data_IF_022797109830
#
_entry.id   IF_022797109830
#
_cell.length_a   1.000
_cell.length_b   1.000
_cell.length_c   1.000
_cell.angle_alpha   90.00
_cell.angle_beta   90.00
_cell.angle_gamma   90.00
#
_symmetry.space_group_name_H-M   'P 1'
#
loop_
_entity.id
_entity.type
_entity.pdbx_description
1 polymer ?
#
# COMPACT_ATOMS: atom_id res chain seq x y z
N UNK A 1 -40.76 18.87 1.54
CA UNK A 1 -40.55 17.29 1.10
C UNK A 1 -39.54 17.49 0.60
N UNK A 2 -38.20 16.74 1.18
CA UNK A 2 -37.00 16.57 0.91
C UNK A 2 -36.84 15.25 -0.37
N UNK A 3 -36.30 16.23 -1.41
CA UNK A 3 -35.80 14.61 -2.57
C UNK A 3 -35.26 13.31 -1.85
N UNK A 4 -35.59 11.98 -2.06
CA UNK A 4 -34.81 11.11 -1.46
C UNK A 4 -33.77 10.83 -2.12
N UNK A 5 -32.88 10.68 -2.15
CA UNK A 5 -31.32 10.28 -2.54
C UNK A 5 -31.57 8.62 -3.35
N UNK A 6 -31.67 8.87 -4.87
CA UNK A 6 -32.19 7.47 -5.30
C UNK A 6 -30.72 6.57 -5.33
N UNK A 7 -30.84 5.40 -5.17
CA UNK A 7 -29.12 4.52 -5.26
C UNK A 7 -29.45 4.00 -6.53
N UNK A 8 -27.99 4.33 -6.87
CA UNK A 8 -28.03 4.19 -8.29
C UNK A 8 -27.69 2.27 -8.29
N UNK A 9 -28.58 1.58 -9.34
CA UNK A 9 -28.15 0.46 -9.60
C UNK A 9 -26.73 0.51 -10.02
N UNK A 10 -26.25 -0.88 -9.45
CA UNK A 10 -24.78 -1.25 -9.68
C UNK A 10 -24.90 -1.58 -11.75
N UNK A 11 -23.65 -0.59 -12.13
CA UNK A 11 -23.03 -0.23 -13.35
C UNK A 11 -22.64 -2.17 -13.70
N UNK A 12 -22.80 -2.78 -14.93
CA UNK A 12 -22.48 -4.00 -15.01
C UNK A 12 -21.25 -4.01 -15.89
N UNK A 13 -20.28 -3.40 -15.18
CA UNK A 13 -18.44 -3.15 -15.40
C UNK A 13 -17.77 -2.92 -14.08
N UNK A 14 -16.23 -3.66 -14.43
CA UNK A 14 -15.44 -3.83 -13.77
C UNK A 14 -14.73 -2.02 -13.23
N UNK A 15 -14.97 -1.01 -13.36
CA UNK A 15 -14.71 0.61 -13.83
C UNK A 15 -15.99 0.75 -12.85
N UNK A 16 -16.02 1.36 -11.48
CA UNK A 16 -17.08 2.32 -10.64
C UNK A 16 -16.44 3.47 -10.49
N UNK A 17 -17.25 4.49 -11.22
CA UNK A 17 -16.97 5.64 -11.23
C UNK A 17 -17.90 6.60 -10.63
N UNK A 18 -18.90 6.18 -9.34
CA UNK A 18 -19.95 6.50 -8.06
C UNK A 18 -19.08 7.64 -7.18
N UNK A 19 -17.93 7.50 -7.22
CA UNK A 19 -17.30 8.29 -6.46
C UNK A 19 -16.76 9.88 -7.31
N UNK A 20 -16.69 9.28 -8.46
CA UNK A 20 -16.10 10.85 -9.28
C UNK A 20 -17.21 11.51 -9.76
N UNK A 21 -18.77 11.09 -9.81
CA UNK A 21 -19.64 11.44 -9.86
C UNK A 21 -20.45 12.31 -8.63
N UNK A 22 -20.25 11.28 -7.57
CA UNK A 22 -20.11 12.12 -5.85
C UNK A 22 -19.02 13.35 -5.42
N UNK A 23 -18.40 13.07 -6.32
CA UNK A 23 -17.08 14.77 -6.43
C UNK A 23 -17.87 15.97 -6.42
N UNK A 24 -18.03 15.45 -7.99
CA UNK A 24 -18.86 16.35 -9.20
C UNK A 24 -20.15 16.82 -8.83
N UNK A 25 -20.68 16.72 -7.65
CA UNK A 25 -22.11 16.92 -7.41
C UNK A 25 -21.97 17.46 -5.76
N UNK A 26 -20.78 17.29 -5.20
CA UNK A 26 -20.43 17.87 -4.30
C UNK A 26 -19.46 19.24 -4.56
N UNK A 27 -19.04 19.28 -5.80
CA UNK A 27 -18.40 20.43 -5.74
C UNK A 27 -19.18 21.23 -6.73
N UNK A 28 -20.69 21.05 -7.04
CA UNK A 28 -21.80 21.98 -7.66
C UNK A 28 -22.08 22.37 -6.28
N UNK A 29 -22.58 21.34 -5.00
CA UNK A 29 -23.64 22.16 -4.39
C UNK A 29 -22.58 23.05 -3.18
N UNK A 30 -21.04 22.61 -3.09
CA UNK A 30 -20.50 23.28 -2.37
C UNK A 30 -20.10 24.98 -2.56
N UNK A 31 -20.46 24.90 -4.31
CA UNK A 31 -20.17 25.95 -4.59
C UNK A 31 -21.48 27.17 -4.34
N UNK A 32 -22.70 26.22 -4.33
CA UNK A 32 -23.60 27.00 -3.97
C UNK A 32 -23.97 27.30 -2.71
N UNK A 33 -23.02 27.04 -1.63
CA UNK A 33 -22.98 26.90 -0.41
C UNK A 33 -21.26 28.22 0.45
N UNK A 34 -21.06 28.47 -0.26
CA UNK A 34 -19.85 29.25 -0.71
C UNK A 34 -18.69 27.92 0.52
N UNK A 35 -18.81 26.87 0.14
CA UNK A 35 -17.49 25.58 1.13
C UNK A 35 -17.25 25.37 -0.10
N UNK A 36 -15.66 25.80 0.06
CA UNK A 36 -14.59 24.78 -0.97
C UNK A 36 -14.34 23.61 -0.36
N UNK A 37 -14.00 22.43 -1.07
CA UNK A 37 -13.74 21.31 -0.50
C UNK A 37 -11.88 21.54 -0.29
N UNK A 38 -11.97 20.56 0.95
CA UNK A 38 -10.44 20.42 1.11
C UNK A 38 -9.51 20.39 -0.19
N UNK A 39 -8.16 21.44 -0.12
CA UNK A 39 -7.27 20.85 -1.79
C UNK A 39 -7.12 19.83 -1.58
N UNK A 40 -6.87 18.88 -2.49
CA UNK A 40 -6.47 17.54 -1.96
C UNK A 40 -4.76 17.60 -2.17
N UNK A 41 -3.97 17.35 -1.08
CA UNK A 41 -2.39 17.38 -1.44
C UNK A 41 -1.49 16.23 -2.22
N UNK A 42 -1.15 17.29 -3.33
CA UNK A 42 -0.68 16.37 -4.29
C UNK A 42 0.77 15.92 -4.24
N UNK A 43 0.55 14.87 -3.40
CA UNK A 43 1.82 13.90 -3.39
C UNK A 43 2.35 13.30 -4.79
N UNK A 44 1.03 12.51 -5.41
CA UNK A 44 1.50 11.96 -6.71
C UNK A 44 1.84 10.65 -6.48
N UNK A 45 2.01 10.15 -5.03
CA UNK A 45 2.24 8.46 -4.58
C UNK A 45 1.13 7.72 -4.42
N UNK A 46 1.38 6.55 -5.12
CA UNK A 46 0.57 5.36 -4.88
C UNK A 46 1.36 4.20 -4.95
N UNK A 47 1.53 3.60 -3.33
CA UNK A 47 2.09 2.10 -3.23
C UNK A 47 0.64 1.08 -3.12
N UNK A 48 1.28 -0.03 -3.40
CA UNK A 48 0.17 -0.91 -2.81
C UNK A 48 0.41 -2.30 -2.45
N UNK A 49 0.21 -3.27 -2.39
CA UNK A 49 0.83 -4.32 -1.54
C UNK A 49 -0.51 -5.67 -2.05
N UNK A 50 0.02 -6.44 -1.99
CA UNK A 50 -1.09 -7.61 -1.65
C UNK A 50 -0.37 -9.38 -1.67
N UNK A 51 -1.04 -9.92 -0.85
CA UNK A 51 -0.88 -11.15 -0.33
C UNK A 51 -1.34 -12.44 -1.27
N UNK A 52 -0.08 -13.50 -1.82
CA UNK A 52 -0.60 -14.49 -2.79
C UNK A 52 -0.35 -15.60 -2.07
N UNK A 53 -0.48 -16.74 -2.63
CA UNK A 53 -0.14 -18.30 -2.05
C UNK A 53 1.18 -18.28 -1.30
N UNK A 54 2.07 -17.82 -2.04
CA UNK A 54 3.74 -18.28 -1.24
C UNK A 54 4.38 -17.16 -0.78
N UNK A 55 3.82 -15.74 -0.57
CA UNK A 55 4.49 -14.68 -0.58
C UNK A 55 3.33 -13.10 -0.16
N UNK A 56 4.20 -12.15 -0.71
CA UNK A 56 3.79 -10.74 -0.93
C UNK A 56 4.38 -10.17 -2.03
N UNK A 57 3.47 -9.34 -2.44
CA UNK A 57 3.86 -8.50 -3.98
C UNK A 57 3.67 -7.19 -3.10
N UNK A 58 5.00 -6.05 -3.52
CA UNK A 58 4.79 -4.58 -3.41
C UNK A 58 5.12 -3.63 -4.31
N UNK A 59 4.20 -3.15 -4.61
CA UNK A 59 4.11 -2.04 -5.75
C UNK A 59 3.93 -0.16 -5.35
N UNK A 60 5.06 0.08 -6.15
CA UNK A 60 5.04 1.35 -5.85
C UNK A 60 5.31 2.43 -7.22
N UNK A 61 4.47 3.44 -7.52
CA UNK A 61 5.03 4.19 -8.46
C UNK A 61 6.83 4.85 -8.13
N UNK A 62 7.20 5.93 -9.25
CA UNK A 62 8.61 6.29 -9.40
C UNK A 62 8.52 7.61 -9.45
N UNK A 63 7.13 8.37 -9.37
CA UNK A 63 7.54 9.76 -9.67
C UNK A 63 7.29 10.35 -7.98
N UNK A 64 8.22 11.35 -7.87
CA UNK A 64 8.02 12.60 -6.68
C UNK A 64 7.54 14.12 -7.27
N UNK A 65 6.46 14.59 -6.49
CA UNK A 65 6.47 15.64 -6.88
C UNK A 65 6.30 16.53 -5.74
N UNK A 66 6.77 17.48 -6.04
CA UNK A 66 6.98 18.85 -5.13
C UNK A 66 6.27 19.82 -5.95
N UNK A 67 5.08 19.90 -5.12
CA UNK A 67 3.93 20.39 -5.25
C UNK A 67 3.02 20.37 -6.96
N UNK A 68 3.30 21.45 -7.76
CA UNK A 68 2.48 20.99 -8.78
C UNK A 68 4.29 20.62 -9.92
N UNK A 69 5.17 20.75 -9.64
CA UNK A 69 6.24 20.34 -10.00
C UNK A 69 6.78 19.01 -9.91
N UNK A 70 7.38 17.89 -11.17
CA UNK A 70 7.76 16.51 -10.89
C UNK A 70 9.75 16.74 -10.55
N UNK A 71 9.34 16.54 -9.16
CA UNK A 71 10.95 16.52 -9.03
C UNK A 71 11.65 16.06 -9.07
N UNK A 72 11.79 14.40 -9.38
CA UNK A 72 11.92 13.25 -9.70
C UNK A 72 11.02 12.31 -10.18
N UNK A 73 11.99 11.53 -11.07
CA UNK A 73 11.07 10.92 -12.07
C UNK A 73 11.55 8.68 -11.60
N UNK A 74 12.56 8.90 -11.04
CA UNK A 74 13.00 7.72 -10.66
C UNK A 74 13.38 7.77 -9.24
N UNK A 75 11.94 8.34 -8.17
CA UNK A 75 12.52 8.20 -7.06
C UNK A 75 12.12 6.81 -6.63
N UNK A 76 13.19 5.95 -5.62
CA UNK A 76 12.63 4.43 -4.80
C UNK A 76 11.69 5.01 -3.99
N UNK A 77 10.75 4.35 -3.65
CA UNK A 77 9.69 4.21 -2.51
C UNK A 77 9.55 2.77 -1.85
N UNK A 78 10.05 1.68 -2.42
CA UNK A 78 10.62 0.74 -1.26
C UNK A 78 11.94 0.70 -1.17
N UNK A 79 11.52 0.37 0.17
CA UNK A 79 12.56 0.25 1.10
C UNK A 79 13.21 -0.98 1.70
N UNK A 80 14.65 -1.50 1.68
CA UNK A 80 14.76 -2.86 2.00
C UNK A 80 14.91 -2.83 3.96
N UNK A 81 14.24 -3.39 4.47
CA UNK A 81 14.37 -3.73 5.57
C UNK A 81 15.17 -4.31 6.56
N UNK A 82 14.89 -5.75 5.97
CA UNK A 82 15.55 -7.61 5.93
C UNK A 82 15.41 -8.03 5.08
N UNK A 83 16.44 -9.28 5.19
CA UNK A 83 16.28 -9.98 4.18
C UNK A 83 14.59 -10.49 3.61
N UNK A 84 13.99 -10.80 4.22
CA UNK A 84 12.66 -11.37 4.45
C UNK A 84 11.29 -10.15 4.17
N UNK A 85 11.66 -8.87 4.79
CA UNK A 85 10.90 -7.81 5.04
C UNK A 85 11.08 -6.87 3.98
N UNK A 86 10.11 -5.86 3.40
CA UNK A 86 10.51 -4.68 2.43
C UNK A 86 9.34 -3.87 3.25
N UNK A 87 8.98 -2.52 2.75
CA UNK A 87 8.54 -1.38 3.35
C UNK A 87 8.39 -0.58 1.72
N UNK A 88 7.01 -0.06 2.15
CA UNK A 88 6.67 0.84 0.65
C UNK A 88 6.41 2.51 1.78
N UNK A 89 7.36 3.31 1.55
CA UNK A 89 6.90 4.95 2.00
C UNK A 89 5.58 5.40 1.07
N UNK A 90 4.71 6.52 1.72
CA UNK A 90 3.73 7.42 1.17
C UNK A 90 3.67 8.45 1.84
N UNK A 91 3.61 9.64 1.70
CA UNK A 91 3.35 10.63 2.48
C UNK A 91 4.88 11.58 2.37
N UNK A 92 5.36 11.96 3.55
CA UNK A 92 6.27 13.04 3.45
C UNK A 92 7.09 12.06 3.24
N UNK A 93 7.91 12.49 2.29
CA UNK A 93 9.46 11.60 1.60
C UNK A 93 10.48 11.82 2.78
N UNK A 94 10.86 12.68 3.29
CA UNK A 94 11.62 12.71 4.02
C UNK A 94 11.81 11.91 5.50
N UNK A 95 10.37 11.98 5.65
CA UNK A 95 9.72 11.07 6.95
C UNK A 95 9.25 9.70 6.83
N UNK A 96 9.03 9.49 5.86
CA UNK A 96 8.71 7.97 4.73
C UNK A 96 10.29 7.53 4.83
N UNK A 97 11.77 7.79 4.57
CA UNK A 97 12.84 7.68 5.07
C UNK A 97 13.30 7.50 5.70
N UNK A 98 13.48 8.47 6.59
CA UNK A 98 14.12 8.39 8.08
C UNK A 98 13.31 7.25 8.92
N UNK A 99 11.56 7.23 8.71
CA UNK A 99 11.05 6.13 9.85
C UNK A 99 11.41 4.58 9.51
N UNK A 100 11.71 4.78 7.14
CA UNK A 100 12.36 3.33 7.69
C UNK A 100 13.59 2.86 7.86
N UNK A 101 14.65 3.38 8.08
CA UNK A 101 16.03 3.83 8.26
C UNK A 101 16.23 3.29 9.27
N UNK A 102 15.23 4.10 10.19
CA UNK A 102 15.41 3.53 11.86
C UNK A 102 15.43 2.43 12.09
N UNK A 103 13.65 1.81 11.52
CA UNK A 103 13.34 0.96 11.55
C UNK A 103 14.23 -0.49 11.49
N UNK A 104 14.70 -0.47 9.90
CA UNK A 104 15.93 -1.36 9.24
C UNK A 104 16.74 -1.24 10.64
N UNK A 105 17.59 -0.17 11.02
CA UNK A 105 18.19 -0.78 12.20
C UNK A 105 18.11 -1.12 13.85
N UNK A 106 16.67 -0.81 14.09
CA UNK A 106 15.95 -1.44 14.73
C UNK A 106 16.02 -2.76 14.76
N UNK A 107 15.50 -3.09 13.78
CA UNK A 107 14.88 -4.52 13.25
C UNK A 107 16.45 -5.20 13.41
N UNK A 108 17.92 -4.79 12.73
CA UNK A 108 19.09 -5.22 12.37
C UNK A 108 19.58 -5.47 14.11
N UNK A 109 19.56 -4.53 14.53
CA UNK A 109 20.29 -4.87 16.06
C UNK A 109 19.09 -5.67 17.09
N UNK A 110 17.58 -5.86 16.50
CA UNK A 110 16.76 -6.84 17.30
C UNK A 110 17.73 -8.24 17.00
N UNK A 111 17.76 -8.97 15.49
CA UNK A 111 18.27 -9.70 14.97
C UNK A 111 19.67 -10.27 15.58
N UNK A 112 20.34 -8.96 15.63
CA UNK A 112 22.09 -9.47 16.48
C UNK A 112 21.75 -10.13 17.63
N UNK A 113 20.55 -8.99 18.34
CA UNK A 113 20.56 -9.23 19.76
C UNK A 113 20.20 -10.94 20.26
N UNK A 114 19.22 -11.43 18.93
CA UNK A 114 18.52 -12.35 19.28
C UNK A 114 18.95 -13.81 18.47
N UNK A 115 20.24 -13.13 17.89
CA UNK A 115 20.31 -14.52 16.42
C UNK A 115 19.33 -15.30 15.96
N UNK A 116 18.55 -14.56 15.50
CA UNK A 116 17.32 -14.82 14.95
C UNK A 116 16.69 -13.93 14.14
N UNK A 117 16.10 -14.53 13.04
CA UNK A 117 15.00 -13.75 11.80
C UNK A 117 14.10 -12.76 12.56
N UNK A 118 14.32 -11.80 12.24
CA UNK A 118 13.20 -10.56 12.90
C UNK A 118 11.35 -11.14 11.99
N UNK A 119 11.07 -11.15 13.00
CA UNK A 119 9.39 -11.15 12.55
C UNK A 119 8.81 -9.74 11.98
N UNK A 120 7.52 -9.59 10.97
CA UNK A 120 7.09 -8.89 10.41
C UNK A 120 6.26 -8.41 11.58
N UNK A 121 5.62 -8.84 12.39
CA UNK A 121 4.71 -8.09 13.35
C UNK A 121 5.93 -7.50 14.27
N UNK A 122 6.88 -7.75 14.53
CA UNK A 122 8.14 -7.21 15.14
C UNK A 122 7.89 -5.66 14.66
N UNK A 123 8.50 -5.53 13.26
CA UNK A 123 8.71 -4.27 12.79
C UNK A 123 7.14 -3.56 12.24
N UNK A 124 5.80 -4.23 12.61
CA UNK A 124 4.63 -3.57 12.67
C UNK A 124 4.47 -2.77 13.70
N UNK A 125 4.78 -3.75 15.22
CA UNK A 125 4.90 -3.12 16.10
C UNK A 125 5.68 -1.80 16.82
N UNK A 126 7.24 -1.64 16.03
CA UNK A 126 8.05 -1.01 16.30
C UNK A 126 7.93 0.04 15.86
N UNK A 127 7.36 0.13 14.33
CA UNK A 127 6.79 1.07 13.85
C UNK A 127 5.35 2.13 14.18
N UNK A 128 4.42 1.13 14.80
CA UNK A 128 3.63 1.79 15.19
C UNK A 128 3.48 2.42 16.50
N UNK A 129 4.20 2.17 17.16
CA UNK A 129 4.87 2.79 18.44
C UNK A 129 5.25 3.79 18.24
N UNK A 130 6.46 3.90 17.37
CA UNK A 130 7.32 4.74 17.24
C UNK A 130 6.51 6.01 16.03
N UNK A 131 5.32 6.02 15.56
CA UNK A 131 4.34 6.87 15.20
C UNK A 131 3.72 7.67 16.09
N UNK A 132 3.07 6.60 16.78
CA UNK A 132 2.03 7.38 17.65
C UNK A 132 2.65 7.78 18.97
N UNK A 133 3.99 7.33 19.25
CA UNK A 133 4.62 8.79 19.99
C UNK A 133 4.94 10.13 19.89
N UNK A 134 4.88 10.05 18.47
CA UNK A 134 5.19 11.53 17.23
C UNK A 134 3.76 12.22 17.41
N UNK A 135 2.21 11.69 17.55
CA UNK A 135 1.11 12.01 18.06
C UNK A 135 0.28 12.36 15.99
N UNK A 136 1.08 11.51 15.51
CA UNK A 136 0.87 12.30 13.61
C UNK A 136 1.40 13.20 13.38
N UNK A 137 2.26 14.23 13.88
CA UNK A 137 3.37 14.93 13.37
C UNK A 137 4.30 13.95 12.18
N UNK A 138 4.71 12.89 12.52
CA UNK A 138 5.47 12.45 11.54
C UNK A 138 4.33 12.05 10.12
N UNK A 139 4.40 12.14 8.83
CA UNK A 139 3.71 12.72 7.80
C UNK A 139 4.17 11.53 7.23
N UNK A 140 4.49 10.39 7.95
CA UNK A 140 4.99 8.95 7.35
C UNK A 140 3.29 7.97 6.85
N UNK A 141 3.06 7.35 5.51
CA UNK A 141 2.27 6.19 5.33
C UNK A 141 2.94 4.96 5.07
N UNK A 142 3.24 3.70 5.87
CA UNK A 142 3.66 2.72 5.35
C UNK A 142 3.29 1.47 5.50
N UNK A 143 3.01 1.00 4.01
CA UNK A 143 2.88 -0.43 3.77
C UNK A 143 4.25 -1.50 4.30
N UNK A 144 4.41 -2.73 5.26
CA UNK A 144 5.24 -3.46 5.74
C UNK A 144 4.57 -5.06 4.51
N UNK A 145 5.47 -5.79 3.78
CA UNK A 145 5.38 -7.05 3.09
C UNK A 145 6.39 -7.47 4.00
N UNK A 146 6.33 -8.89 4.00
CA UNK A 146 7.20 -9.77 4.47
C UNK A 146 6.48 -10.78 4.37
N UNK A 147 7.86 -12.33 4.64
CA UNK A 147 7.51 -13.78 4.63
C UNK A 147 8.12 -14.07 6.40
N UNK A 148 7.63 -14.31 7.26
CA UNK A 148 7.81 -15.04 8.45
C UNK A 148 7.85 -16.21 8.41
N UNK A 149 7.94 -17.30 9.44
CA UNK A 149 8.21 -18.78 9.87
C UNK A 149 6.56 -18.87 9.97
N UNK A 150 5.56 -18.08 9.73
CA UNK A 150 3.99 -18.20 9.83
C UNK A 150 3.60 -18.14 8.80
N UNK A 151 4.05 -17.57 7.77
CA UNK A 151 3.82 -17.49 6.18
C UNK A 151 4.03 -15.75 5.74
N UNK A 152 2.91 -15.48 5.05
CA UNK A 152 3.24 -14.17 3.98
C UNK A 152 2.22 -13.11 5.03
N UNK A 153 2.92 -11.81 5.54
CA UNK A 153 2.47 -10.55 5.93
C UNK A 153 2.27 -9.33 5.44
N UNK A 154 1.06 -8.65 5.59
CA UNK A 154 1.04 -7.65 5.04
C UNK A 154 0.27 -6.81 5.73
N UNK A 155 0.96 -5.85 6.05
CA UNK A 155 0.35 -3.95 7.22
C UNK A 155 0.45 -3.27 7.11
N UNK A 156 -0.77 -2.48 6.46
CA UNK A 156 -0.86 -0.68 6.52
C UNK A 156 -0.42 -0.15 7.94
N UNK A 157 0.49 0.69 8.05
CA UNK A 157 0.29 1.75 8.82
C UNK A 157 0.35 3.25 8.80
N UNK A 158 -1.20 3.85 9.12
CA UNK A 158 -1.06 5.35 8.96
C UNK A 158 -0.39 6.30 9.98
N UNK A 159 -0.49 7.69 9.31
CA UNK A 159 0.24 8.27 10.43
C UNK A 159 0.23 8.42 11.80
N UNK A 160 -0.73 7.98 12.47
CA UNK A 160 -1.39 8.64 13.53
C UNK A 160 -0.79 7.04 14.48
N UNK A 161 -0.52 5.87 13.90
CA UNK A 161 0.02 4.86 14.36
C UNK A 161 -1.43 3.66 14.36
N UNK A 162 -2.24 3.99 13.75
CA UNK A 162 -3.11 2.79 13.07
C UNK A 162 -2.87 2.03 12.21
N UNK A 163 -3.34 0.90 12.38
CA UNK A 163 -2.10 -0.56 11.49
C UNK A 163 -3.90 -1.50 11.31
N UNK A 164 -3.86 -1.46 10.01
CA UNK A 164 -4.35 -2.96 9.43
C UNK A 164 -3.74 -3.89 8.71
N UNK A 165 -4.78 -5.16 9.16
CA UNK A 165 -3.99 -6.03 8.23
C UNK A 165 -5.02 -6.56 7.25
N UNK A 166 -4.86 -6.79 5.84
CA UNK A 166 -5.80 -7.31 4.96
C UNK A 166 -4.84 -7.59 3.97
N UNK A 167 -5.65 -8.50 2.75
CA UNK A 167 -4.84 -9.28 2.38
C UNK A 167 -4.34 -8.39 0.96
N UNK A 168 -5.23 -7.32 0.62
CA UNK A 168 -4.61 -6.13 0.03
C UNK A 168 -4.68 -5.04 0.40
N UNK A 169 -3.53 -3.82 0.19
CA UNK A 169 -3.54 -2.59 0.57
C UNK A 169 -3.48 -1.94 -0.51
N UNK A 170 -3.96 -0.42 -0.78
CA UNK A 170 -2.89 0.59 -0.89
C UNK A 170 -3.23 1.63 -0.23
N UNK A 171 -1.78 2.26 -0.28
CA UNK A 171 -1.74 3.92 0.26
C UNK A 171 -1.16 4.95 -0.23
N UNK A 172 -1.23 6.42 -0.50
CA UNK A 172 -1.08 7.52 -0.93
C UNK A 172 -2.51 7.95 -1.46
N UNK A 173 -2.34 8.92 -2.16
CA UNK A 173 -2.88 9.85 -2.52
C UNK A 173 -4.14 9.39 -3.55
N UNK A 174 -2.97 8.55 -5.14
CA UNK A 174 -4.17 8.82 -5.78
C UNK A 174 -5.01 6.77 -5.78
N UNK A 175 -4.57 5.94 -4.27
CA UNK A 175 -5.70 4.92 -4.08
C UNK A 175 -6.87 5.01 -4.23
N UNK A 176 -7.70 6.60 -4.48
CA UNK A 176 -9.08 6.53 -4.53
C UNK A 176 -9.53 6.12 -6.08
N UNK A 177 -8.36 5.92 -7.00
CA UNK A 177 -8.92 5.60 -8.38
C UNK A 177 -8.43 4.12 -8.70
N UNK A 178 -7.81 3.50 -7.28
CA UNK A 178 -7.38 2.42 -7.77
C UNK A 178 -9.14 1.43 -7.06
N UNK A 179 -9.96 0.44 -7.95
CA UNK A 179 -11.25 -0.21 -7.80
C UNK A 179 -10.44 -1.87 -6.77
N UNK A 180 -9.22 -1.48 -5.74
CA UNK A 180 -9.06 -2.66 -5.64
C UNK A 180 -9.95 -3.79 -5.00
N UNK A 181 -10.67 -3.40 -3.77
CA UNK A 181 -11.66 -4.09 -3.68
C UNK A 181 -12.47 -4.95 -5.05
N UNK A 182 -13.10 -4.13 -6.26
CA UNK A 182 -13.51 -5.07 -7.01
C UNK A 182 -12.79 -5.97 -7.87
N UNK A 183 -11.67 -5.58 -7.98
CA UNK A 183 -10.94 -6.23 -8.82
C UNK A 183 -10.30 -7.68 -8.42
N UNK A 184 -10.04 -7.55 -7.16
CA UNK A 184 -9.35 -8.36 -6.12
C UNK A 184 -10.40 -9.62 -5.60
N UNK A 185 -11.70 -8.69 -5.23
CA UNK A 185 -12.80 -9.78 -5.03
C UNK A 185 -13.39 -10.54 -5.98
N UNK A 186 -13.44 -10.12 -7.50
CA UNK A 186 -13.51 -10.87 -8.54
C UNK A 186 -12.12 -12.21 -8.72
N UNK A 187 -10.94 -12.01 -8.11
CA UNK A 187 -10.16 -12.85 -7.95
C UNK A 187 -9.58 -14.01 -6.97
N UNK A 188 -10.98 -13.75 -6.01
CA UNK A 188 -10.47 -14.61 -4.63
C UNK A 188 -11.12 -15.67 -5.24
N UNK A 189 -12.37 -15.72 -6.27
CA UNK A 189 -12.74 -16.73 -7.30
C UNK A 189 -11.67 -17.26 -7.86
N UNK A 190 -10.75 -16.73 -8.62
CA UNK A 190 -9.82 -16.88 -9.51
C UNK A 190 -8.55 -17.93 -8.86
N UNK A 191 -8.42 -19.01 -9.66
CA UNK A 191 -7.93 -20.56 -9.51
C UNK A 191 -7.26 -19.83 -10.47
N UNK A 192 -6.12 -19.36 -10.71
CA UNK A 192 -4.94 -19.06 -11.74
C UNK A 192 -4.30 -20.66 -12.25
N UNK A 193 -5.47 -20.49 -13.47
CA UNK A 193 -5.04 -21.76 -14.64
C UNK A 193 -3.53 -21.32 -15.29
N UNK A 194 -2.51 -22.19 -14.76
CA UNK A 194 -1.53 -22.58 -14.91
C UNK A 194 -1.38 -23.12 -16.31
N UNK A 195 -1.31 -22.88 -17.38
CA UNK A 195 -1.58 -23.64 -18.52
C UNK A 195 -0.24 -24.25 -18.63
N UNK A 196 0.16 -25.54 -18.79
CA UNK A 196 1.28 -26.23 -18.36
C UNK A 196 2.26 -26.07 -19.26
N UNK A 197 2.38 -25.03 -19.74
CA UNK A 197 3.31 -25.05 -20.95
C UNK A 197 4.52 -24.28 -20.91
N UNK A 198 4.65 -23.21 -19.47
CA UNK A 198 6.07 -22.91 -18.98
C UNK A 198 6.92 -23.56 -18.49
N UNK A 199 7.08 -25.17 -18.12
CA UNK A 199 8.35 -25.32 -17.55
C UNK A 199 8.74 -26.07 -18.51
N UNK A 200 9.59 -25.32 -19.15
CA UNK A 200 10.44 -26.18 -20.38
C UNK A 200 11.20 -27.25 -19.62
N UNK A 201 11.56 -28.79 -20.18
CA UNK A 201 11.35 -30.19 -19.48
C UNK A 201 13.12 -30.19 -20.79
N UNK A 202 14.20 -29.04 -20.11
CA UNK A 202 15.12 -30.00 -21.28
C UNK A 202 16.62 -29.53 -19.94
N UNK A 203 16.70 -30.44 -19.48
CA UNK A 203 18.07 -31.01 -18.25
C UNK A 203 18.00 -32.22 -18.17
N UNK A 204 17.92 -33.63 -18.90
CA UNK A 204 17.37 -34.75 -18.93
C UNK A 204 19.27 -35.23 -17.92
N UNK A 205 18.77 -36.05 -17.11
CA UNK A 205 19.72 -36.96 -16.51
C UNK A 205 20.34 -37.72 -17.33
N UNK A 206 21.91 -37.90 -17.62
CA UNK A 206 22.71 -39.07 -18.32
C UNK A 206 23.56 -38.89 -17.66
N UNK A 207 23.46 -40.95 -16.87
CA UNK A 207 24.34 -41.38 -16.12
C UNK A 207 25.94 -41.68 -17.01
N UNK A 208 26.77 -40.95 -15.63
CA UNK A 208 28.27 -42.23 -15.85
C UNK A 208 28.74 -41.25 -14.38
#
# INVERSE_FOLDING_TARGET
MQPALSVSQPLEGGFIFENCLRNSSLEKQGSALSLQPPIPRKTGTTIAGLIYKDGVILGADRRATDDMVVADKNCDKIHFITDKIYCCGAGVAADAEYVTRLLSSKLHLHAMSTNREPRVCTANRLLKQMLYRYHGHIGASVIIGGVDFRGPHLYSVHPHGSTDTTPHTALGEQVFLLPLDHLMTSHSTYKPRIEPGWLNPSLGNSLV
#
